data_IF_351410025949
#
_entry.id   IF_351410025949
#
_cell.length_a   1.000
_cell.length_b   1.000
_cell.length_c   1.000
_cell.angle_alpha   90.00
_cell.angle_beta   90.00
_cell.angle_gamma   90.00
#
_symmetry.space_group_name_H-M   'P 1'
#
loop_
_entity.id
_entity.type
_entity.pdbx_description
1 polymer ?
#
# COMPACT_ATOMS: atom_id res chain seq x y z
N UNK A 1 7.06 1.77 -1.76
CA UNK A 1 6.71 0.16 -1.24
C UNK A 1 5.15 0.38 -1.71
N UNK A 2 5.24 -1.15 -2.55
CA UNK A 2 3.22 -1.24 -2.97
C UNK A 2 2.83 -2.59 -1.77
N UNK A 3 1.50 -2.41 -1.75
CA UNK A 3 0.94 -3.03 -0.98
C UNK A 3 -0.18 -3.21 -0.68
N UNK A 4 -0.34 -3.55 0.82
CA UNK A 4 -1.68 -3.48 1.95
C UNK A 4 -0.97 -3.55 3.16
N UNK A 5 -1.56 -2.68 3.90
CA UNK A 5 -1.16 -2.95 5.52
C UNK A 5 -2.30 -2.36 5.96
N UNK A 6 -2.89 -3.27 7.19
CA UNK A 6 -3.75 -3.50 8.26
C UNK A 6 -3.00 -3.57 9.61
N UNK A 7 -3.93 -2.51 10.82
CA UNK A 7 -3.45 -2.28 11.54
C UNK A 7 -5.01 -1.64 11.99
N UNK A 8 -4.55 -1.96 14.21
CA UNK A 8 -5.41 -1.33 14.65
C UNK A 8 -5.17 -0.33 14.86
N UNK A 9 -3.66 0.68 15.22
CA UNK A 9 -3.51 2.07 15.88
C UNK A 9 -2.15 2.39 14.98
N UNK A 10 -1.97 3.13 14.52
CA UNK A 10 -1.04 3.85 14.28
C UNK A 10 -0.75 3.63 13.12
N UNK A 11 -1.39 3.59 12.32
CA UNK A 11 -0.56 2.81 10.57
C UNK A 11 -0.40 3.81 9.91
N UNK A 12 1.11 3.48 9.25
CA UNK A 12 2.13 4.21 8.41
C UNK A 12 2.77 3.49 7.29
N UNK A 13 2.42 3.66 5.83
CA UNK A 13 3.09 3.05 5.29
C UNK A 13 4.58 2.81 5.10
N UNK A 14 5.29 3.96 5.81
CA UNK A 14 6.86 3.03 6.13
C UNK A 14 6.82 3.56 7.74
N UNK A 15 6.62 3.89 8.66
CA UNK A 15 6.21 4.08 10.21
C UNK A 15 5.53 3.47 10.94
N UNK A 16 4.98 3.06 11.56
CA UNK A 16 3.77 2.65 12.34
C UNK A 16 4.44 3.14 14.04
N UNK A 17 3.50 4.10 14.69
CA UNK A 17 3.89 4.17 16.03
C UNK A 17 5.05 5.45 16.16
N UNK A 18 4.33 6.00 17.20
CA UNK A 18 5.57 7.07 18.28
C UNK A 18 7.07 7.17 17.25
N UNK A 19 7.12 8.27 16.17
CA UNK A 19 8.21 8.70 15.93
C UNK A 19 8.69 9.94 15.90
N UNK A 20 10.28 9.54 16.45
CA UNK A 20 10.93 10.89 17.05
C UNK A 20 12.08 10.70 16.27
N UNK A 21 12.35 12.02 16.10
CA UNK A 21 13.69 12.34 15.27
C UNK A 21 14.32 11.23 13.80
N UNK A 22 12.88 10.90 12.56
CA UNK A 22 12.82 10.17 11.35
C UNK A 22 12.96 11.27 10.52
N UNK A 23 13.83 10.87 9.44
CA UNK A 23 13.72 11.66 8.31
C UNK A 23 13.29 10.55 7.11
N UNK A 24 12.37 11.08 6.06
CA UNK A 24 12.09 10.56 4.97
C UNK A 24 12.31 11.40 3.86
N UNK A 25 13.21 10.77 2.60
CA UNK A 25 13.55 11.86 1.78
C UNK A 25 13.44 10.78 0.47
N UNK A 26 13.10 11.78 -0.61
CA UNK A 26 13.42 11.16 -2.19
C UNK A 26 12.39 9.37 -1.70
N UNK A 27 11.39 9.27 -1.70
CA UNK A 27 10.52 7.94 -0.96
C UNK A 27 9.39 8.20 -1.38
N UNK A 28 8.51 7.19 -1.77
CA UNK A 28 7.25 6.66 -2.08
C UNK A 28 6.85 5.60 -1.39
N UNK A 29 5.55 6.06 -1.42
CA UNK A 29 4.50 4.74 -0.60
C UNK A 29 3.51 4.75 -1.42
N UNK A 30 2.98 3.24 -2.14
CA UNK A 30 1.98 3.26 -2.98
C UNK A 30 1.25 1.76 -2.37
N UNK A 31 0.88 2.21 -0.97
CA UNK A 31 0.18 1.22 -0.77
C UNK A 31 -1.45 1.46 0.23
N UNK A 32 -2.07 0.43 0.39
CA UNK A 32 -3.56 0.52 0.91
C UNK A 32 -3.44 0.63 2.05
N UNK A 33 -3.73 1.26 2.78
CA UNK A 33 -3.91 1.58 4.51
C UNK A 33 -5.26 1.29 5.23
N UNK A 34 -5.72 0.37 5.56
CA UNK A 34 -6.77 0.60 6.30
C UNK A 34 -6.20 0.28 8.23
N UNK A 35 -6.77 0.98 8.96
CA UNK A 35 -6.52 1.59 9.91
C UNK A 35 -7.87 1.53 11.20
N UNK A 36 -7.87 0.84 11.87
CA UNK A 36 -8.72 1.10 12.77
C UNK A 36 -8.54 2.24 13.71
N UNK A 37 -7.39 2.95 13.74
CA UNK A 37 -7.32 4.57 14.53
C UNK A 37 -6.51 5.57 13.75
N UNK A 38 -5.68 5.84 13.75
CA UNK A 38 -4.54 6.88 13.09
C UNK A 38 -3.84 6.52 11.74
N UNK A 39 -3.96 6.87 10.73
CA UNK A 39 -3.41 6.29 9.76
C UNK A 39 -2.24 7.33 8.62
N UNK A 40 -1.18 7.24 8.39
CA UNK A 40 -0.68 8.07 7.32
C UNK A 40 -0.02 7.37 6.80
N UNK A 41 0.08 8.51 4.75
CA UNK A 41 0.91 7.32 3.94
C UNK A 41 2.26 7.00 4.31
N UNK A 42 2.49 8.10 5.04
CA UNK A 42 4.31 7.79 5.68
C UNK A 42 4.40 7.50 7.48
N UNK A 43 3.64 8.38 8.18
CA UNK A 43 3.68 8.22 9.53
C UNK A 43 2.30 8.02 10.07
N UNK A 44 1.97 6.81 11.04
CA UNK A 44 0.15 6.91 11.55
C UNK A 44 0.66 7.69 12.63
N UNK A 45 1.70 7.40 13.29
CA UNK A 45 1.67 8.80 14.51
C UNK A 45 3.28 9.53 14.60
N UNK A 46 3.16 10.97 14.83
CA UNK A 46 4.43 11.38 15.20
C UNK A 46 4.81 11.72 16.97
N UNK A 47 5.44 11.15 17.42
CA UNK A 47 6.16 11.24 19.14
C UNK A 47 6.97 12.44 19.50
N UNK A 48 7.67 12.91 18.49
CA UNK A 48 8.32 13.75 18.22
C UNK A 48 8.55 14.61 16.77
N UNK A 49 10.22 15.08 16.51
CA UNK A 49 10.46 15.47 15.73
C UNK A 49 10.29 14.71 14.08
N UNK A 50 9.88 15.00 12.80
CA UNK A 50 9.96 14.71 12.00
C UNK A 50 10.49 15.27 10.96
N UNK A 51 11.08 15.43 9.75
CA UNK A 51 11.08 15.35 8.54
C UNK A 51 10.79 14.93 6.99
N UNK A 52 10.00 15.55 6.36
CA UNK A 52 9.77 13.82 5.51
C UNK A 52 10.08 15.26 3.83
N UNK A 53 10.17 15.34 3.04
CA UNK A 53 11.18 15.96 2.21
C UNK A 53 11.39 15.18 0.60
N UNK A 54 10.78 15.70 -0.59
CA UNK A 54 10.59 15.24 -1.95
C UNK A 54 10.35 14.00 -1.60
N UNK A 55 8.92 13.66 -1.36
CA UNK A 55 8.56 11.90 -1.33
C UNK A 55 6.83 12.33 -1.09
N UNK A 56 6.02 11.11 -2.28
CA UNK A 56 4.93 10.78 -2.11
C UNK A 56 4.32 10.14 -2.15
N UNK A 57 2.53 10.18 -1.86
CA UNK A 57 1.58 9.12 -1.32
C UNK A 57 0.71 8.56 -1.93
N UNK A 58 0.25 7.64 -2.70
CA UNK A 58 -0.44 7.27 -4.13
C UNK A 58 -1.65 6.25 -3.54
N UNK A 59 -1.26 5.55 -2.47
CA UNK A 59 -2.56 4.58 -2.06
C UNK A 59 -3.76 5.47 -1.52
N UNK A 60 -4.13 4.49 -0.75
CA UNK A 60 -5.58 4.95 -0.51
C UNK A 60 -5.83 4.46 1.41
N UNK A 61 -6.20 5.30 2.46
CA UNK A 61 -6.55 5.42 3.97
C UNK A 61 -7.70 5.36 4.10
N UNK A 62 -7.83 4.54 5.00
CA UNK A 62 -9.35 4.35 5.38
C UNK A 62 -8.92 3.86 7.01
N UNK A 63 -9.68 4.91 7.94
CA UNK A 63 -9.20 4.92 9.85
C UNK A 63 -10.96 4.70 9.75
N UNK A 64 -11.40 3.41 10.51
CA UNK A 64 -12.73 3.45 10.54
C UNK A 64 -13.24 3.08 12.12
N UNK A 65 -12.39 3.61 12.79
CA UNK A 65 -13.16 3.31 14.05
C UNK A 65 -12.98 4.77 14.44
N UNK A 66 -11.81 5.13 15.14
CA UNK A 66 -11.43 6.83 15.57
C UNK A 66 -10.70 7.27 14.63
N UNK A 67 -10.08 8.29 14.96
CA UNK A 67 -8.61 8.75 14.99
C UNK A 67 -8.88 9.19 13.40
N UNK A 68 -7.26 9.60 13.26
CA UNK A 68 -7.43 10.60 11.78
C UNK A 68 -6.55 10.20 10.60
N UNK A 69 -6.95 10.96 9.60
CA UNK A 69 -5.90 10.13 7.77
C UNK A 69 -5.42 11.66 7.25
N UNK A 70 -3.82 11.42 7.18
CA UNK A 70 -3.09 11.97 6.23
C UNK A 70 -2.31 11.29 5.30
N UNK A 71 -2.35 12.05 3.87
CA UNK A 71 -1.41 11.42 3.31
C UNK A 71 -0.18 11.45 3.01
N UNK A 72 0.27 11.92 4.59
CA UNK A 72 2.52 12.06 5.27
C UNK A 72 1.94 11.52 6.26
N UNK A 73 1.23 12.65 7.37
CA UNK A 73 1.19 11.88 8.61
C UNK A 73 -0.40 11.80 8.94
N UNK A 74 -0.52 10.65 10.02
CA UNK A 74 -2.02 10.44 10.43
C UNK A 74 -2.19 11.30 11.34
N UNK A 75 -1.49 11.92 12.60
CA UNK A 75 -1.72 12.51 13.78
C UNK A 75 0.03 12.87 14.15
N UNK A 76 0.02 14.21 14.53
CA UNK A 76 0.88 14.67 15.73
C UNK A 76 1.00 14.53 16.74
N UNK A 77 1.09 13.68 17.69
CA UNK A 77 -0.02 13.21 19.19
C UNK A 77 1.02 13.70 20.11
N UNK A 78 2.47 14.21 19.78
CA UNK A 78 3.48 14.80 21.02
C UNK A 78 4.05 16.16 20.42
N UNK A 79 4.90 16.82 21.59
CA UNK A 79 6.08 17.83 21.27
C UNK A 79 7.07 17.41 20.26
N UNK A 80 7.29 18.41 19.06
CA UNK A 80 8.02 17.95 18.28
C UNK A 80 8.15 18.58 17.19
N UNK A 81 9.85 18.73 15.88
CA UNK A 81 9.59 19.91 15.30
C UNK A 81 8.71 19.08 13.88
N UNK A 82 8.00 19.53 13.10
CA UNK A 82 7.46 18.84 11.89
C UNK A 82 8.04 19.29 10.56
N UNK A 83 8.72 19.15 9.58
CA UNK A 83 9.30 19.61 8.83
C UNK A 83 8.71 18.54 7.01
N UNK A 84 7.76 19.67 6.58
CA UNK A 84 6.95 18.69 5.24
C UNK A 84 8.04 19.76 3.67
N UNK A 85 8.82 19.05 3.05
CA UNK A 85 8.86 20.08 2.13
C UNK A 85 8.52 19.51 0.51
N UNK A 86 7.90 19.70 -0.32
CA UNK A 86 7.92 18.89 -1.81
C UNK A 86 7.27 17.63 -1.65
N UNK A 87 6.25 17.90 -0.49
CA UNK A 87 5.93 16.33 -0.53
C UNK A 87 4.45 16.68 -1.49
N UNK A 88 4.20 15.19 -2.01
CA UNK A 88 2.76 15.10 -2.63
C UNK A 88 1.96 13.92 -1.88
N UNK A 89 0.48 15.06 -1.91
CA UNK A 89 -0.51 13.69 -1.30
C UNK A 89 -1.32 13.50 -2.67
N UNK A 90 -1.64 12.23 -2.89
CA UNK A 90 -2.08 11.70 -4.30
C UNK A 90 -3.46 11.53 -4.12
N UNK A 91 -3.56 9.69 -2.74
CA UNK A 91 -4.74 8.87 -2.73
C UNK A 91 -5.59 9.84 -2.65
N UNK A 92 -7.02 9.22 -2.15
CA UNK A 92 -7.96 8.99 -1.59
C UNK A 92 -7.83 8.78 0.12
N UNK A 93 -8.48 9.52 0.95
CA UNK A 93 -8.28 9.20 2.15
C UNK A 93 -9.57 9.67 2.95
N UNK A 94 -9.65 8.66 3.99
CA UNK A 94 -10.93 8.68 4.97
C UNK A 94 -10.90 8.19 5.93
N UNK A 95 -11.61 8.78 6.95
CA UNK A 95 -11.50 8.96 8.64
C UNK A 95 -13.07 9.37 8.94
N UNK A 96 -13.50 8.45 10.12
CA UNK A 96 -14.16 9.09 10.80
C UNK A 96 -14.33 10.28 11.33
N UNK A 97 -12.95 10.88 11.68
CA UNK A 97 -12.99 12.02 12.93
C UNK A 97 -12.45 13.02 11.69
N UNK A 98 -10.91 12.68 11.49
CA UNK A 98 -10.72 14.22 10.75
C UNK A 98 -10.03 13.49 10.01
N UNK A 99 -9.76 13.93 8.44
CA UNK A 99 -8.71 14.00 7.34
C UNK A 99 -8.03 15.32 6.49
N UNK A 100 -6.78 15.39 6.44
CA UNK A 100 -6.11 16.15 5.71
C UNK A 100 -5.46 15.71 4.60
N UNK A 101 -5.10 16.57 3.51
CA UNK A 101 -4.18 16.38 1.93
C UNK A 101 -2.55 15.63 2.59
N UNK A 102 -2.05 16.40 4.06
CA UNK A 102 -0.99 15.85 4.20
C UNK A 102 -0.67 15.84 5.68
N UNK A 103 -1.68 16.18 6.35
CA UNK A 103 -1.72 16.07 7.85
C UNK A 103 -3.04 15.75 8.12
N UNK A 104 -3.33 14.14 8.77
CA UNK A 104 -4.45 14.29 9.48
C UNK A 104 -5.28 15.18 10.59
N UNK A 105 -3.96 15.66 11.43
CA UNK A 105 -4.34 16.46 12.56
C UNK A 105 -2.86 16.76 13.49
N UNK A 106 -3.21 17.56 14.18
CA UNK A 106 -2.30 17.83 15.37
C UNK A 106 -2.63 17.91 16.93
N UNK A 107 -2.41 17.26 17.93
CA UNK A 107 -2.72 17.26 19.29
C UNK A 107 -2.94 18.46 19.90
N UNK A 108 -4.06 18.69 20.66
CA UNK A 108 -3.75 20.23 21.20
C UNK A 108 -4.13 19.59 23.21
N UNK A 109 -3.19 20.51 23.98
CA UNK A 109 -3.39 20.60 25.11
C UNK A 109 -3.47 22.28 25.24
N UNK A 110 -4.87 22.34 26.09
CA UNK A 110 -5.70 23.84 26.64
C UNK A 110 -5.54 24.50 25.08
N UNK A 111 -5.97 23.88 23.69
CA UNK A 111 -6.09 24.53 22.77
C UNK A 111 -5.15 24.92 22.02
N UNK A 112 -3.76 24.82 22.62
CA UNK A 112 -2.61 24.79 22.19
C UNK A 112 -2.06 23.87 21.48
N UNK A 113 -1.40 23.41 20.17
CA UNK A 113 -0.68 22.34 19.85
C UNK A 113 0.48 21.78 20.35
N UNK A 114 0.17 20.79 20.37
CA UNK A 114 1.50 19.98 20.87
C UNK A 114 2.75 19.90 19.75
N UNK A 115 2.22 19.99 18.29
CA UNK A 115 3.44 19.73 17.62
C UNK A 115 3.78 21.10 16.64
N UNK A 116 5.29 21.83 16.46
CA UNK A 116 5.28 22.72 15.89
C UNK A 116 5.63 22.23 14.32
N UNK A 117 4.99 22.91 13.70
CA UNK A 117 5.21 22.70 12.04
C UNK A 117 5.83 24.04 11.28
N UNK A 118 7.22 24.12 11.57
CA UNK A 118 8.35 24.85 11.17
C UNK A 118 8.46 25.19 10.12
N UNK A 119 8.36 23.88 9.21
CA UNK A 119 8.45 24.21 7.65
C UNK A 119 7.06 23.04 6.68
N UNK A 120 6.81 24.20 5.97
CA UNK A 120 5.39 23.39 5.23
C UNK A 120 5.55 23.91 3.82
N UNK A 121 6.35 23.90 2.99
CA UNK A 121 6.31 24.41 1.33
C UNK A 121 6.78 23.27 0.65
N UNK A 122 5.98 24.05 -0.44
CA UNK A 122 6.09 23.21 -2.02
C UNK A 122 5.73 22.18 -1.95
N UNK A 123 4.70 21.74 -1.16
CA UNK A 123 3.66 20.33 -1.51
C UNK A 123 2.62 20.64 -2.05
N UNK A 124 2.14 19.92 -2.92
CA UNK A 124 0.83 19.31 -3.39
C UNK A 124 -0.12 18.62 -3.32
N UNK A 125 -1.22 18.00 -3.82
CA UNK A 125 -2.45 17.33 -3.41
C UNK A 125 -3.02 17.46 -4.85
N UNK A 126 -3.74 15.59 -5.15
CA UNK A 126 -4.11 15.61 -6.13
C UNK A 126 -5.60 16.39 -5.72
N UNK A 127 -5.62 17.59 -6.90
CA UNK A 127 -7.26 17.87 -6.81
C UNK A 127 -8.74 17.31 -6.66
N UNK A 128 -8.27 16.06 -7.61
CA UNK A 128 -9.32 14.61 -7.94
C UNK A 128 -9.38 13.81 -6.78
N UNK A 129 -8.25 13.95 -5.46
CA UNK A 129 -8.66 13.04 -4.58
C UNK A 129 -9.58 13.49 -3.41
N UNK A 130 -10.12 12.38 -3.34
CA UNK A 130 -11.59 12.29 -2.35
C UNK A 130 -10.97 12.34 -0.86
N UNK A 131 -11.43 13.62 -0.24
CA UNK A 131 -11.35 13.32 1.60
C UNK A 131 -12.89 13.54 1.94
N UNK A 132 -12.86 11.80 2.82
CA UNK A 132 -13.89 11.43 3.24
C UNK A 132 -14.11 11.11 4.82
N UNK A 133 -14.25 12.73 5.18
CA UNK A 133 -14.59 12.31 7.24
C UNK A 133 -16.22 12.63 7.78
N UNK A 134 -16.76 12.27 8.92
CA UNK A 134 -17.57 12.78 9.31
C UNK A 134 -17.51 13.72 10.46
N UNK A 135 -16.47 14.09 10.65
CA UNK A 135 -15.95 15.44 11.04
C UNK A 135 -15.68 16.52 10.48
N UNK A 136 -13.95 16.70 10.84
CA UNK A 136 -13.51 18.01 9.78
C UNK A 136 -12.70 17.47 9.02
N UNK A 137 -12.47 18.60 8.14
CA UNK A 137 -11.05 18.31 7.21
C UNK A 137 -9.97 19.41 8.00
N UNK A 138 -9.01 18.82 8.10
CA UNK A 138 -7.94 19.79 8.76
C UNK A 138 -7.11 20.30 7.99
N UNK A 139 -7.23 21.58 8.33
CA UNK A 139 -6.07 22.91 7.83
C UNK A 139 -5.05 22.95 8.41
N UNK A 140 -4.14 23.89 7.40
CA UNK A 140 -3.11 24.03 8.27
C UNK A 140 -3.12 25.22 9.22
N UNK A 141 -2.67 25.66 10.17
CA UNK A 141 -2.84 26.62 11.07
C UNK A 141 -2.07 27.68 10.84
N UNK A 142 -2.93 28.89 10.81
CA UNK A 142 -2.65 30.31 10.24
C UNK A 142 -0.83 30.80 10.93
N UNK A 143 -1.08 30.60 12.15
CA UNK A 143 -0.09 31.07 13.43
C UNK A 143 1.00 31.10 13.05
N UNK A 144 2.04 32.07 13.52
CA UNK A 144 3.30 32.83 12.81
C UNK A 144 4.57 32.00 12.62
N UNK A 145 4.69 30.93 13.80
CA UNK A 145 5.71 30.36 13.48
C UNK A 145 6.18 29.69 12.33
N UNK A 146 7.31 29.20 11.53
CA UNK A 146 7.96 28.44 11.00
C UNK A 146 7.44 29.05 9.34
N UNK A 147 7.80 28.44 8.31
CA UNK A 147 8.02 29.03 7.11
C UNK A 147 6.78 28.27 6.13
N UNK A 148 5.75 28.33 5.94
CA UNK A 148 4.18 27.65 5.29
C UNK A 148 3.53 28.36 4.16
N UNK A 149 3.05 27.72 3.81
CA UNK A 149 2.27 28.10 2.59
C UNK A 149 0.81 26.85 2.46
N UNK A 150 -0.10 27.18 2.13
CA UNK A 150 -0.89 26.40 1.67
C UNK A 150 -0.71 25.23 0.78
N UNK A 151 -0.80 24.02 0.75
CA UNK A 151 -0.44 22.61 -0.48
C UNK A 151 -1.04 23.42 -1.56
N UNK A 152 -0.56 23.31 -2.97
CA UNK A 152 -1.24 23.13 -4.03
C UNK A 152 -1.77 22.16 -4.48
N UNK A 153 -3.18 22.25 -4.91
CA UNK A 153 -3.92 21.55 -5.88
C UNK A 153 -3.54 21.74 -7.31
N UNK A 154 -3.55 19.97 -7.58
CA UNK A 154 -2.92 19.89 -9.13
C UNK A 154 -3.65 18.62 -9.47
N UNK A 155 -4.09 19.01 -10.58
CA UNK A 155 -4.97 17.76 -11.70
C UNK A 155 -3.90 16.58 -12.20
N UNK A 156 -4.63 15.28 -12.06
CA UNK A 156 -4.40 13.99 -12.19
C UNK A 156 -2.54 14.22 -13.17
N UNK A 157 -3.32 14.66 -14.38
CA UNK A 157 -2.55 14.75 -15.46
C UNK A 157 -1.61 15.55 -15.16
N UNK A 158 -1.29 16.63 -14.59
CA UNK A 158 -0.26 17.79 -14.22
C UNK A 158 0.49 16.65 -13.01
N UNK A 159 0.02 15.57 -12.58
CA UNK A 159 1.46 14.92 -11.50
C UNK A 159 1.64 13.86 -12.19
N UNK A 160 1.56 13.61 -13.26
CA UNK A 160 2.03 12.58 -14.55
C UNK A 160 3.35 13.26 -14.92
N UNK A 161 3.58 14.39 -14.79
CA UNK A 161 4.87 15.36 -15.63
C UNK A 161 5.98 15.74 -14.80
N UNK A 162 7.02 15.71 -15.78
CA UNK A 162 8.45 15.28 -14.73
C UNK A 162 8.70 17.25 -14.47
N UNK A 163 7.93 18.05 -15.34
CA UNK A 163 8.19 19.78 -14.72
C UNK A 163 7.27 20.30 -13.47
N UNK A 164 5.90 18.88 -12.82
CA UNK A 164 5.49 19.54 -11.57
C UNK A 164 6.67 19.55 -10.51
N UNK A 165 6.96 18.17 -10.72
CA UNK A 165 8.11 17.44 -9.55
C UNK A 165 9.51 18.74 -9.87
N UNK A 166 9.62 19.28 -10.86
CA UNK A 166 11.05 19.79 -11.00
C UNK A 166 10.97 21.20 -10.19
N UNK A 167 9.52 21.64 -10.00
CA UNK A 167 9.17 23.25 -10.08
C UNK A 167 9.54 23.13 -8.14
N UNK A 168 9.07 21.97 -7.75
CA UNK A 168 9.11 21.77 -6.41
C UNK A 168 10.43 21.57 -5.66
N UNK A 169 11.70 21.13 -6.20
CA UNK A 169 12.65 21.05 -6.17
C UNK A 169 13.27 19.20 -6.36
N UNK A 170 12.69 18.26 -6.85
CA UNK A 170 12.89 17.12 -7.13
C UNK A 170 13.97 17.25 -8.12
N UNK A 171 14.98 16.26 -8.00
CA UNK A 171 16.25 15.80 -8.80
C UNK A 171 16.02 14.75 -9.48
N UNK A 172 15.57 15.08 -10.81
CA UNK A 172 15.14 14.21 -12.02
C UNK A 172 16.53 14.10 -12.82
N UNK A 173 17.98 14.72 -12.22
CA UNK A 173 19.20 14.19 -12.77
C UNK A 173 19.87 13.18 -12.26
N UNK A 174 19.55 12.81 -10.58
CA UNK A 174 20.18 12.07 -9.98
C UNK A 174 18.88 10.64 -9.44
N UNK A 175 17.90 11.20 -8.66
CA UNK A 175 17.36 10.36 -8.13
C UNK A 175 15.67 9.98 -8.55
N UNK A 176 15.10 10.38 -9.63
CA UNK A 176 13.81 10.57 -9.77
C UNK A 176 13.96 10.34 -11.42
N UNK A 177 12.88 9.56 -12.02
CA UNK A 177 12.77 9.55 -13.63
C UNK A 177 11.10 9.13 -13.66
N UNK A 178 10.64 10.25 -14.67
CA UNK A 178 9.10 9.12 -14.77
C UNK A 178 8.94 9.58 -16.13
N UNK A 179 8.00 8.32 -16.53
CA UNK A 179 7.52 8.24 -17.70
C UNK A 179 6.30 9.49 -18.07
N UNK A 180 6.31 10.50 -18.77
CA UNK A 180 5.56 11.42 -19.10
C UNK A 180 4.27 11.16 -19.40
N UNK A 181 3.22 11.70 -18.97
CA UNK A 181 2.01 11.48 -19.21
C UNK A 181 1.23 10.02 -18.31
N UNK A 182 2.12 8.92 -18.01
CA UNK A 182 1.44 8.01 -17.73
C UNK A 182 2.04 7.24 -16.64
N UNK A 183 2.74 8.17 -16.05
CA UNK A 183 3.31 7.23 -14.70
C UNK A 183 3.64 8.69 -13.42
N UNK A 184 3.65 8.13 -12.48
CA UNK A 184 3.99 8.99 -11.12
C UNK A 184 5.55 8.59 -11.38
N UNK A 185 6.44 10.39 -10.53
CA UNK A 185 8.12 9.70 -10.37
C UNK A 185 8.26 7.96 -9.92
N UNK A 186 9.46 7.42 -10.08
CA UNK A 186 9.74 6.01 -9.52
C UNK A 186 11.30 6.43 -9.64
N UNK A 187 11.72 5.80 -8.97
CA UNK A 187 13.30 6.02 -7.88
C UNK A 187 14.43 5.03 -9.13
N UNK A 188 15.56 6.28 -10.09
CA UNK A 188 16.13 5.38 -11.12
C UNK A 188 16.81 4.74 -10.93
N UNK A 189 17.36 3.80 -9.85
CA UNK A 189 18.28 2.68 -9.12
C UNK A 189 17.07 1.73 -8.54
N UNK A 190 15.92 1.38 -9.08
CA UNK A 190 15.52 0.52 -8.35
C UNK A 190 15.38 -1.10 -9.22
N UNK A 191 17.12 -1.32 -9.73
CA UNK A 191 17.21 -2.47 -10.18
C UNK A 191 16.62 -3.27 -8.95
N UNK A 192 15.63 -4.58 -9.32
CA UNK A 192 15.64 -5.46 -8.32
C UNK A 192 16.54 -6.69 -8.76
N UNK A 193 17.58 -6.32 -8.27
CA UNK A 193 18.49 -7.65 -8.41
C UNK A 193 18.46 -7.71 -7.08
N UNK A 194 17.54 -9.48 -6.73
CA UNK A 194 17.77 -10.31 -5.60
C UNK A 194 16.36 -10.61 -4.71
N UNK A 195 15.62 -9.34 -5.16
CA UNK A 195 14.40 -9.96 -4.71
C UNK A 195 13.21 -10.47 -5.80
N UNK A 196 13.47 -11.77 -6.45
CA UNK A 196 12.16 -12.62 -6.86
C UNK A 196 10.82 -12.19 -6.51
N UNK A 197 9.58 -11.25 -7.06
CA UNK A 197 8.15 -11.57 -6.34
C UNK A 197 8.05 -12.93 -6.33
N UNK A 198 7.68 -13.08 -5.02
CA UNK A 198 7.05 -14.56 -4.71
C UNK A 198 5.39 -13.89 -5.06
N UNK A 199 5.35 -13.98 -6.24
CA UNK A 199 4.18 -13.80 -6.99
C UNK A 199 3.16 -15.28 -6.28
N UNK A 200 2.71 -15.19 -5.06
CA UNK A 200 1.80 -16.23 -5.16
C UNK A 200 0.64 -16.25 -6.03
N UNK A 201 0.84 -16.35 -7.30
CA UNK A 201 -0.02 -16.49 -8.09
C UNK A 201 -1.01 -17.51 -7.64
N UNK A 202 -2.34 -16.66 -7.87
CA UNK A 202 -3.56 -16.95 -7.46
C UNK A 202 -3.62 -18.27 -8.27
N UNK A 203 -3.66 -19.52 -8.51
CA UNK A 203 -3.52 -20.42 -9.45
C UNK A 203 -4.74 -20.10 -10.55
N UNK A 204 -3.93 -19.98 -12.02
CA UNK A 204 -5.04 -20.36 -12.81
C UNK A 204 -6.07 -21.34 -12.97
N UNK A 205 -6.17 -22.55 -12.18
CA UNK A 205 -6.65 -23.77 -11.72
C UNK A 205 -7.78 -23.64 -10.83
N UNK A 206 -8.85 -23.94 -11.08
CA UNK A 206 -10.27 -23.90 -10.45
C UNK A 206 -9.90 -25.35 -9.51
N UNK A 207 -10.24 -25.66 -8.39
CA UNK A 207 -10.29 -27.17 -7.90
C UNK A 207 -12.18 -26.76 -7.28
N UNK A 208 -12.61 -27.77 -7.76
CA UNK A 208 -13.66 -28.42 -6.99
C UNK A 208 -13.81 -29.75 -6.80
N UNK A 209 -14.76 -30.26 -5.70
CA UNK A 209 -14.66 -31.72 -5.11
C UNK A 209 -15.99 -31.84 -4.85
N UNK A 210 -16.44 -33.45 -5.67
CA UNK A 210 -17.62 -33.90 -4.97
C UNK A 210 -17.28 -35.20 -4.62
N UNK A 211 -17.66 -35.93 -3.56
CA UNK A 211 -17.18 -36.86 -3.27
C UNK A 211 -15.72 -37.63 -3.07
N UNK A 212 -15.72 -38.41 -4.36
CA UNK A 212 -14.10 -38.45 -4.50
C UNK A 212 -13.64 -38.22 -5.78
N UNK A 213 -14.02 -37.18 -6.06
CA UNK A 213 -13.96 -36.96 -7.11
C UNK A 213 -13.13 -35.24 -6.94
N UNK A 214 -12.14 -35.13 -7.71
CA UNK A 214 -11.33 -33.89 -7.67
C UNK A 214 -11.22 -33.17 -8.86
N UNK A 215 -12.16 -32.30 -9.12
CA UNK A 215 -12.11 -31.75 -10.61
C UNK A 215 -11.32 -30.16 -10.78
N UNK A 216 -10.31 -30.43 -12.02
CA UNK A 216 -8.89 -29.45 -12.40
C UNK A 216 -9.58 -28.98 -13.33
N UNK A 217 -9.99 -27.73 -13.33
CA UNK A 217 -10.74 -26.93 -14.44
C UNK A 217 -9.75 -25.23 -14.86
N UNK A 218 -9.41 -25.09 -15.78
CA UNK A 218 -8.46 -23.92 -16.05
C UNK A 218 -7.14 -24.69 -17.10
N UNK A 219 -6.75 -25.51 -17.66
CA UNK A 219 -6.37 -26.27 -17.92
C UNK A 219 -6.11 -25.83 -19.93
N UNK A 220 -5.29 -25.23 -20.09
CA UNK A 220 -5.32 -24.83 -21.80
C UNK A 220 -4.60 -25.36 -22.76
N UNK A 221 -3.58 -25.87 -21.85
CA UNK A 221 -2.46 -26.95 -22.91
C UNK A 221 -2.53 -28.48 -21.90
N UNK A 222 -1.51 -29.69 -22.84
CA UNK A 222 -1.59 -30.42 -22.58
C UNK A 222 -0.87 -30.52 -20.48
N UNK A 223 -1.52 -30.98 -19.45
CA UNK A 223 -0.96 -30.85 -18.80
C UNK A 223 -0.73 -32.48 -17.90
N UNK A 224 0.18 -32.36 -17.50
CA UNK A 224 0.46 -33.65 -16.29
C UNK A 224 0.05 -33.27 -14.91
N UNK A 225 -0.98 -34.37 -14.76
CA UNK A 225 -2.12 -34.01 -13.11
C UNK A 225 -1.73 -35.07 -12.20
N UNK A 226 -0.97 -34.90 -11.22
CA UNK A 226 -0.64 -35.97 -10.60
C UNK A 226 -1.30 -36.01 -8.74
N UNK A 227 -2.08 -36.88 -8.18
CA UNK A 227 -1.93 -36.63 -6.56
C UNK A 227 -1.12 -37.29 -5.78
N UNK A 228 -0.93 -37.29 -4.47
CA UNK A 228 -0.03 -37.40 -3.41
C UNK A 228 -1.49 -37.82 -2.26
N UNK A 229 -1.09 -38.72 -1.75
CA UNK A 229 -1.41 -38.62 -0.26
C UNK A 229 -0.72 -38.40 0.95
N UNK A 230 -0.83 -38.51 2.10
CA UNK A 230 -0.08 -37.41 3.18
C UNK A 230 0.94 -38.34 3.04
N UNK A 231 1.19 -39.42 2.76
CA UNK A 231 2.58 -40.58 3.38
C UNK A 231 3.09 -40.16 1.92
N UNK A 232 3.10 -39.11 1.09
CA UNK A 232 4.15 -39.20 -0.38
C UNK A 232 3.69 -39.78 -1.36
N UNK A 233 2.39 -40.87 -1.15
CA UNK A 233 2.42 -41.37 -2.46
C UNK A 233 1.28 -40.88 -3.73
N UNK A 234 2.03 -40.99 -4.57
CA UNK A 234 1.37 -41.35 -5.67
C UNK A 234 0.07 -42.40 -6.10
N UNK A 235 -1.46 -41.64 -5.94
CA UNK A 235 -2.37 -42.01 -5.27
C UNK A 235 -3.36 -42.21 -7.23
N UNK A 236 -2.90 -41.01 -7.89
CA UNK A 236 -3.10 -40.94 -9.53
C UNK A 236 -2.53 -39.86 -10.02
N UNK A 237 -2.26 -40.23 -11.34
CA UNK A 237 -1.57 -39.59 -12.92
C UNK A 237 -1.62 -39.56 -13.70
N UNK A 238 -2.13 -38.95 -14.49
CA UNK A 238 -2.72 -38.53 -15.70
C UNK A 238 -2.59 -37.13 -16.53
N UNK A 239 -2.20 -37.49 -17.99
CA UNK A 239 -2.28 -36.43 -18.74
C UNK A 239 -3.38 -36.07 -19.47
N UNK A 240 -3.93 -34.58 -19.17
CA UNK A 240 -4.92 -34.00 -19.36
C UNK A 240 -4.88 -32.84 -20.47
N UNK A 241 -5.46 -32.56 -21.15
CA UNK A 241 -5.86 -31.57 -21.89
C UNK A 241 -6.50 -30.22 -22.13
N UNK A 242 -7.92 -30.69 -21.49
CA UNK A 242 -8.76 -29.59 -20.99
C UNK A 242 -9.47 -30.47 -19.37
N UNK A 243 -10.21 -29.34 -18.28
CA UNK A 243 -10.64 -29.85 -17.41
C UNK A 243 -11.32 -31.09 -17.20
N UNK A 244 -10.61 -31.53 -16.18
CA UNK A 244 -10.62 -33.32 -16.03
C UNK A 244 -10.96 -33.74 -14.47
N UNK A 245 -11.72 -34.66 -14.27
CA UNK A 245 -12.29 -35.66 -13.04
C UNK A 245 -11.52 -36.47 -12.39
N UNK A 246 -10.47 -36.14 -11.25
CA UNK A 246 -9.52 -36.98 -10.84
C UNK A 246 -10.22 -37.91 -9.81
N UNK A 247 -10.33 -39.35 -10.02
CA UNK A 247 -10.68 -40.24 -9.04
C UNK A 247 -9.69 -40.36 -7.90
N UNK A 248 -10.15 -40.09 -7.03
CA UNK A 248 -9.07 -40.31 -5.43
C UNK A 248 -9.69 -41.89 -5.44
N UNK A 249 -8.44 -42.70 -4.59
CA UNK A 249 -9.27 -43.93 -4.12
C UNK A 249 -9.85 -44.05 -2.78
N UNK A 250 -9.85 -42.67 -1.91
CA UNK A 250 -10.69 -42.72 -0.71
C UNK A 250 -10.81 -41.20 -0.14
N UNK A 251 -11.71 -40.62 0.74
CA UNK A 251 -11.84 -39.70 1.14
C UNK A 251 -10.56 -39.03 1.74
N UNK A 252 -10.74 -37.77 2.45
CA UNK A 252 -8.89 -37.41 2.62
C UNK A 252 -7.97 -35.95 2.48
N UNK A 253 -6.96 -35.75 2.66
CA UNK A 253 -6.18 -34.60 2.09
C UNK A 253 -5.25 -35.13 1.18
N UNK A 254 -5.01 -34.38 0.00
CA UNK A 254 -4.32 -34.74 -0.86
C UNK A 254 -3.61 -33.41 -1.55
N UNK A 255 -2.43 -34.13 -1.97
CA UNK A 255 -1.58 -33.10 -2.56
C UNK A 255 -1.83 -32.96 -4.41
N UNK A 256 -2.09 -31.81 -5.31
CA UNK A 256 -2.54 -32.40 -6.20
C UNK A 256 -0.99 -31.03 -7.15
N UNK A 257 -0.02 -32.18 -7.78
CA UNK A 257 0.75 -31.25 -8.67
C UNK A 257 0.21 -31.06 -9.93
N UNK A 258 0.53 -30.68 -10.87
CA UNK A 258 -0.29 -29.78 -12.28
C UNK A 258 1.03 -29.45 -12.40
N UNK A 259 1.61 -29.69 -14.15
CA UNK A 259 2.25 -29.65 -14.79
C UNK A 259 1.97 -29.24 -16.10
N UNK A 260 2.20 -27.74 -16.44
CA UNK A 260 1.65 -28.01 -17.92
C UNK A 260 2.79 -26.60 -18.65
N UNK A 261 2.66 -26.85 -19.76
CA UNK A 261 4.35 -25.80 -20.48
C UNK A 261 5.67 -25.70 -19.65
N UNK A 262 5.76 -26.74 -18.54
CA UNK A 262 6.96 -26.89 -18.05
C UNK A 262 6.72 -25.65 -16.28
N UNK A 263 5.77 -25.35 -16.48
CA UNK A 263 5.39 -24.25 -15.30
C UNK A 263 4.94 -25.73 -14.11
N UNK A 264 5.29 -25.76 -12.81
CA UNK A 264 4.85 -26.76 -11.72
C UNK A 264 3.79 -25.91 -10.96
N UNK A 265 2.93 -26.48 -10.51
CA UNK A 265 1.64 -25.70 -9.78
C UNK A 265 1.71 -26.61 -8.51
N UNK A 266 1.34 -26.59 -7.16
CA UNK A 266 1.27 -27.72 -6.55
C UNK A 266 -0.14 -26.71 -5.38
N UNK A 267 -1.01 -27.80 -5.04
CA UNK A 267 -2.09 -27.62 -3.79
C UNK A 267 -2.42 -28.35 -3.08
N UNK A 268 -2.97 -27.77 -1.98
CA UNK A 268 -3.98 -28.58 -0.66
C UNK A 268 -4.98 -28.75 -1.23
N UNK A 269 -5.89 -30.40 -1.59
CA UNK A 269 -7.14 -30.36 -1.56
C UNK A 269 -7.81 -31.41 -0.92
N UNK A 270 -8.62 -30.78 0.07
CA UNK A 270 -9.65 -31.59 0.69
C UNK A 270 -10.75 -32.45 0.49
N UNK A 271 -10.68 -33.78 0.43
CA UNK A 271 -11.83 -34.89 -0.24
C UNK A 271 -12.59 -35.20 0.75
N UNK A 272 -13.37 -33.69 1.07
CA UNK A 272 -14.27 -34.28 1.87
C UNK A 272 -15.93 -34.59 1.64
N UNK A 273 -16.78 -34.22 2.40
CA UNK A 273 -18.37 -34.70 2.31
C UNK A 273 -19.14 -34.13 0.95
#
# INVERSE_FOLDING_TARGET
MKGEIKGNDHVGGFVGGNSDNVTIKNSYADVTINAGQQAGGFFGVTAGSVTVQNSYYTGSISAVSRGWAGGVIGLIDKTGDIKLSGCVSIGNLSSVEVTGYHIGGNMKDNGVERGTISLFLHNLYNIDATLTTNGTQWVLPSTTAGVKEEATPVFPANLKKQSTYTAIGWDFSNVWSIKEGTAYPQLKNLQTSGISENTIEKSKYSISVSDKKIYVSGIENEAEVTAYNLNGQVVFQSVVTSSSAILVPHKGLYLLKIVENGSVTSMKVYCGR
#
